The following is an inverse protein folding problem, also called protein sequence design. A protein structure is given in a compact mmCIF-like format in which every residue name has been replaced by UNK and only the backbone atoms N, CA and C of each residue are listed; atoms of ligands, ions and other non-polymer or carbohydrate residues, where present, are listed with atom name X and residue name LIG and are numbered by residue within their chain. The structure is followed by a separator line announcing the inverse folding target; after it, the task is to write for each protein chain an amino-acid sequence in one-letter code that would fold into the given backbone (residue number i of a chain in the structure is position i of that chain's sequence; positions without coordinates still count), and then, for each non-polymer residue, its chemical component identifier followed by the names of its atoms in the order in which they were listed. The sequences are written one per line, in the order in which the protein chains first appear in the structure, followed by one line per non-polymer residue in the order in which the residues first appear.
data_IF_645582897958
#
_entry.id   IF_645582897958
#
_cell.length_a   1.000
_cell.length_b   1.000
_cell.length_c   1.000
_cell.angle_alpha   90.00
_cell.angle_beta   90.00
_cell.angle_gamma   90.00
#
_symmetry.space_group_name_H-M   'P 1'
#
loop_
_entity.id
_entity.type
_entity.pdbx_description
1 polymer ?
#
# COMPACT_ATOMS: atom_id res chain seq x y z
N UNK A 1 9.15 -12.03 70.96
CA UNK A 1 7.98 -11.91 70.39
C UNK A 1 7.90 -11.74 68.84
N UNK A 2 7.11 -12.22 67.88
CA UNK A 2 6.12 -12.08 66.95
C UNK A 2 7.02 -11.89 65.17
N UNK A 3 7.50 -12.74 64.70
CA UNK A 3 6.80 -13.19 63.58
C UNK A 3 6.21 -12.22 62.25
N UNK A 4 7.35 -12.62 61.55
CA UNK A 4 7.12 -11.92 59.95
C UNK A 4 8.07 -12.61 58.73
N UNK A 5 7.82 -13.93 58.43
CA UNK A 5 6.93 -13.98 56.95
C UNK A 5 7.65 -13.41 56.12
N UNK A 6 8.55 -14.16 54.97
CA UNK A 6 8.56 -14.65 54.09
C UNK A 6 7.96 -13.54 52.95
N UNK A 7 8.26 -13.43 51.91
CA UNK A 7 8.78 -13.56 50.20
C UNK A 7 10.06 -13.00 49.59
N UNK A 8 10.08 -14.38 49.03
CA UNK A 8 10.53 -14.89 47.88
C UNK A 8 10.46 -13.70 46.42
N UNK A 9 11.25 -12.84 45.69
CA UNK A 9 10.14 -12.52 44.01
C UNK A 9 11.53 -12.55 43.71
N UNK A 10 12.31 -13.41 42.80
CA UNK A 10 13.15 -12.92 41.70
C UNK A 10 11.84 -12.20 40.67
N UNK A 11 12.95 -11.22 40.19
CA UNK A 11 12.53 -10.02 39.00
C UNK A 11 13.45 -10.34 38.42
N UNK A 12 13.55 -11.17 36.93
CA UNK A 12 13.91 -11.32 35.76
C UNK A 12 13.64 -10.59 35.32
N UNK A 13 14.68 -9.86 34.57
CA UNK A 13 15.27 -9.60 32.87
C UNK A 13 14.35 -8.80 32.16
N UNK A 14 14.27 -7.36 32.38
CA UNK A 14 13.65 -6.57 31.50
C UNK A 14 14.56 -6.76 30.08
N UNK A 15 14.06 -8.07 29.40
CA UNK A 15 14.77 -7.52 27.60
C UNK A 15 14.16 -6.27 26.94
N UNK A 16 14.83 -5.28 26.62
CA UNK A 16 14.23 -4.81 25.76
C UNK A 16 14.17 -4.87 24.48
N UNK A 17 13.05 -5.08 24.01
CA UNK A 17 12.60 -4.84 22.78
C UNK A 17 12.30 -4.14 22.36
N UNK A 18 12.96 -3.39 21.35
CA UNK A 18 13.16 -2.28 21.04
C UNK A 18 12.45 -2.68 19.26
N UNK A 19 10.98 -2.44 19.62
CA UNK A 19 10.05 -2.93 18.34
C UNK A 19 10.28 -1.74 17.52
N UNK A 20 11.03 -1.54 16.54
CA UNK A 20 10.61 -0.47 15.29
C UNK A 20 9.27 -0.02 15.05
N UNK A 21 8.69 0.95 16.13
CA UNK A 21 7.61 1.47 15.77
C UNK A 21 7.38 2.14 14.36
N UNK A 22 6.68 1.33 13.26
CA UNK A 22 5.77 1.87 12.29
C UNK A 22 5.20 2.80 13.10
N UNK A 23 5.14 3.95 11.97
CA UNK A 23 4.32 5.32 12.08
C UNK A 23 2.97 4.90 12.69
N UNK A 24 2.09 5.15 13.85
CA UNK A 24 0.96 5.05 14.87
C UNK A 24 0.32 5.95 13.66
N UNK A 25 -0.76 5.24 12.68
CA UNK A 25 -1.56 5.61 12.41
C UNK A 25 -2.84 5.84 13.41
N UNK A 26 -2.75 7.03 14.41
CA UNK A 26 -3.35 7.74 14.67
C UNK A 26 -3.66 8.46 13.40
N UNK A 27 -5.66 8.21 13.33
CA UNK A 27 -6.27 8.43 12.09
C UNK A 27 -6.31 10.15 12.89
N UNK A 28 -5.83 11.17 11.92
CA UNK A 28 -5.78 12.52 12.47
C UNK A 28 -7.34 12.99 11.97
N UNK A 29 -7.73 13.11 12.78
CA UNK A 29 -9.40 13.55 13.09
C UNK A 29 -9.22 15.33 12.19
N UNK A 30 -8.74 15.39 11.50
CA UNK A 30 -8.18 16.91 10.38
C UNK A 30 -8.16 16.21 9.34
N UNK A 31 -9.23 16.99 8.14
CA UNK A 31 -9.21 17.11 6.76
C UNK A 31 -8.08 16.97 5.68
N UNK A 32 -7.47 16.06 5.88
CA UNK A 32 -6.31 15.35 4.82
C UNK A 32 -7.39 14.96 3.68
N UNK A 33 -7.43 15.72 2.64
CA UNK A 33 -8.19 15.36 1.40
C UNK A 33 -7.35 14.15 1.15
N UNK A 34 -8.03 12.70 0.70
CA UNK A 34 -7.18 11.79 0.74
C UNK A 34 -6.19 12.33 -0.69
N UNK A 35 -4.83 12.03 -0.68
CA UNK A 35 -3.68 12.40 -2.09
C UNK A 35 -3.97 10.62 -2.65
N UNK A 36 -3.89 10.93 -3.90
CA UNK A 36 -3.84 9.83 -4.84
C UNK A 36 -3.01 9.27 -4.66
N UNK A 37 -1.48 10.27 -4.61
CA UNK A 37 -0.60 9.37 -4.78
C UNK A 37 -0.02 9.08 -3.09
N UNK A 38 -0.29 9.10 -2.57
CA UNK A 38 -0.26 8.47 -0.77
C UNK A 38 -0.76 7.19 -0.91
N UNK A 39 -2.37 7.33 -1.61
CA UNK A 39 -3.15 5.92 -2.21
C UNK A 39 -2.75 4.86 -2.66
N UNK A 40 -1.54 5.52 -3.40
CA UNK A 40 -0.45 4.51 -4.74
C UNK A 40 0.33 4.32 -4.14
N UNK A 41 1.47 4.65 -3.30
CA UNK A 41 2.52 4.48 -2.44
C UNK A 41 2.19 3.50 -1.42
N UNK A 42 1.07 3.56 -0.67
CA UNK A 42 0.28 2.52 0.20
C UNK A 42 -0.01 1.25 0.22
N UNK A 43 -0.20 1.30 -1.46
CA UNK A 43 -0.96 0.08 -2.38
C UNK A 43 0.47 -0.32 -2.48
N UNK A 44 1.64 0.14 -3.10
CA UNK A 44 2.91 -0.52 -3.61
C UNK A 44 3.52 -1.31 -1.82
N UNK A 45 3.48 -0.21 -0.90
CA UNK A 45 3.99 -0.84 0.17
C UNK A 45 3.44 -1.99 0.40
N UNK A 46 2.06 -2.61 0.25
CA UNK A 46 1.45 -3.84 0.86
C UNK A 46 1.57 -4.42 -0.02
N UNK A 47 2.20 -4.37 -1.63
CA UNK A 47 2.45 -5.77 -2.37
C UNK A 47 3.89 -5.77 -2.16
N UNK A 48 4.28 -7.77 -1.76
CA UNK A 48 5.33 -7.98 -1.65
C UNK A 48 6.06 -8.60 -2.55
N UNK A 49 7.50 -7.41 -1.72
CA UNK A 49 8.75 -7.74 -2.88
C UNK A 49 8.96 -8.59 -3.80
N UNK A 50 8.83 -10.09 -3.66
CA UNK A 50 8.64 -11.02 -4.30
C UNK A 50 7.35 -11.39 -5.33
N UNK A 51 6.43 -10.31 -4.92
CA UNK A 51 5.21 -10.06 -6.60
C UNK A 51 5.59 -9.23 -7.59
N UNK A 52 6.75 -8.56 -7.33
CA UNK A 52 7.86 -7.71 -8.51
C UNK A 52 8.26 -8.73 -9.30
N UNK A 53 8.89 -8.21 -10.62
CA UNK A 53 9.50 -8.30 -11.57
C UNK A 53 10.70 -8.14 -11.30
N UNK A 54 12.05 -8.45 -11.65
CA UNK A 54 13.38 -8.33 -11.11
C UNK A 54 14.16 -6.96 -11.34
N UNK A 55 13.57 -6.63 -12.71
CA UNK A 55 13.38 -5.11 -12.99
C UNK A 55 13.03 -4.00 -11.88
N UNK A 56 11.90 -3.91 -11.18
CA UNK A 56 11.34 -3.66 -10.43
C UNK A 56 12.82 -2.88 -9.12
N UNK A 57 13.46 -3.59 -8.57
CA UNK A 57 14.52 -3.32 -7.78
C UNK A 57 15.26 -2.03 -8.38
N UNK A 58 15.61 -1.93 -9.39
CA UNK A 58 16.61 -0.76 -10.13
C UNK A 58 15.46 -0.02 -10.66
N UNK A 59 14.13 0.33 -10.80
CA UNK A 59 13.03 1.12 -11.16
C UNK A 59 12.38 1.58 -9.89
N UNK A 60 12.32 1.38 -9.05
CA UNK A 60 11.46 1.03 -7.93
C UNK A 60 11.62 3.16 -7.51
N UNK A 61 12.92 3.60 -6.97
CA UNK A 61 13.17 4.90 -6.60
C UNK A 61 12.54 5.97 -7.79
N UNK A 62 13.24 5.61 -9.20
CA UNK A 62 12.55 6.50 -10.17
C UNK A 62 11.32 6.49 -9.92
N UNK A 63 10.63 5.11 -9.99
CA UNK A 63 9.41 5.32 -10.32
C UNK A 63 8.24 5.85 -9.32
N UNK A 64 9.09 5.34 -7.72
CA UNK A 64 8.31 6.25 -6.73
C UNK A 64 8.24 7.71 -7.08
N UNK A 65 9.49 8.61 -7.41
CA UNK A 65 9.61 10.40 -8.23
C UNK A 65 8.55 10.61 -8.62
N UNK A 66 8.59 9.99 -9.75
CA UNK A 66 7.55 10.12 -10.85
C UNK A 66 6.21 9.98 -10.75
N UNK A 67 5.96 8.77 -9.59
CA UNK A 67 4.46 8.53 -8.79
C UNK A 67 4.11 9.35 -8.23
N UNK A 68 5.26 10.29 -7.00
CA UNK A 68 4.66 11.46 -6.62
C UNK A 68 4.64 12.84 -6.84
N UNK A 69 5.25 12.73 -8.34
CA UNK A 69 5.13 14.05 -8.53
C UNK A 69 4.38 13.82 -9.44
N UNK A 70 3.09 12.96 -10.27
CA UNK A 70 1.89 12.78 -10.92
C UNK A 70 0.87 13.40 -10.08
N UNK A 71 1.27 13.76 -9.04
CA UNK A 71 -0.41 13.63 -7.98
C UNK A 71 -1.38 14.60 -8.20
N UNK A 72 -1.23 15.54 -9.41
CA UNK A 72 -2.22 16.27 -9.47
C UNK A 72 -2.58 16.23 -11.15
N UNK A 73 -2.02 15.27 -11.81
CA UNK A 73 -2.52 14.79 -12.90
C UNK A 73 -3.20 13.84 -12.67
N UNK A 74 -4.18 13.47 -13.36
CA UNK A 74 -4.86 12.05 -13.92
C UNK A 74 -3.96 11.53 -14.58
N UNK A 75 -3.74 11.90 -15.84
CA UNK A 75 -2.64 11.03 -16.84
C UNK A 75 -1.56 11.27 -16.44
N UNK A 76 -0.79 11.12 -15.91
CA UNK A 76 0.62 11.35 -14.74
C UNK A 76 0.18 10.40 -14.42
N UNK A 77 -0.70 10.04 -13.03
CA UNK A 77 -1.43 9.06 -12.73
C UNK A 77 -1.78 7.74 -12.64
N UNK A 78 -2.43 7.52 -14.33
CA UNK A 78 -3.06 6.81 -14.51
C UNK A 78 -1.28 5.56 -15.65
N UNK A 79 -0.78 7.03 -15.90
CA UNK A 79 0.52 6.03 -16.56
C UNK A 79 1.44 5.49 -15.61
N UNK A 80 1.31 6.22 -14.32
CA UNK A 80 1.95 5.11 -12.85
C UNK A 80 2.08 4.49 -12.94
N UNK A 81 0.41 3.81 -12.62
CA UNK A 81 -0.67 2.76 -12.38
C UNK A 81 -0.37 1.89 -13.11
N UNK A 82 -0.02 2.15 -14.86
CA UNK A 82 -0.25 1.49 -16.16
C UNK A 82 1.30 0.77 -15.86
N UNK A 83 2.52 1.80 -15.55
CA UNK A 83 3.83 1.06 -15.56
C UNK A 83 3.54 0.40 -14.57
N UNK A 84 3.23 0.45 -12.89
CA UNK A 84 3.42 -0.68 -11.99
C UNK A 84 2.89 -1.41 -12.04
N UNK A 85 1.49 -1.66 -13.11
CA UNK A 85 1.07 -3.11 -13.16
C UNK A 85 1.92 -3.75 -14.14
N UNK A 86 2.90 -3.19 -14.85
CA UNK A 86 3.75 -3.95 -15.68
C UNK A 86 5.17 -4.66 -14.83
N UNK A 87 5.61 -4.05 -13.96
CA UNK A 87 6.39 -4.65 -12.85
C UNK A 87 5.96 -5.64 -11.95
N UNK A 88 4.74 -6.33 -12.29
CA UNK A 88 3.79 -7.28 -11.41
C UNK A 88 4.42 -8.62 -12.50
N UNK A 89 4.28 -9.51 -11.67
CA UNK A 89 4.71 -11.12 -12.27
C UNK A 89 3.47 -11.44 -12.60
N UNK A 90 3.37 -11.62 -13.48
CA UNK A 90 1.88 -12.39 -14.58
C UNK A 90 1.28 -13.32 -13.95
N UNK A 91 1.45 -14.19 -13.08
CA UNK A 91 1.04 -14.90 -12.13
C UNK A 91 -0.01 -14.68 -10.87
N UNK A 92 0.51 -13.34 -10.33
CA UNK A 92 -0.25 -12.50 -9.53
C UNK A 92 -0.80 -12.11 -9.78
N UNK A 93 -1.48 -11.89 -11.15
CA UNK A 93 -3.40 -11.09 -11.69
C UNK A 93 -3.70 -11.88 -10.94
N UNK A 94 -5.28 -12.09 -11.16
CA UNK A 94 -6.34 -12.67 -11.29
C UNK A 94 -6.64 -13.31 -12.32
N UNK A 95 -7.61 -14.73 -13.06
CA UNK A 95 -7.97 -14.34 -14.27
C UNK A 95 -8.83 -13.49 -14.95
N UNK A 96 -8.78 -13.09 -15.98
CA UNK A 96 -8.99 -12.17 -16.67
C UNK A 96 -8.30 -10.72 -16.36
N UNK A 97 -7.66 -10.32 -15.50
CA UNK A 97 -6.89 -9.44 -15.40
C UNK A 97 -5.18 -9.36 -15.98
N UNK A 98 -4.76 -8.93 -16.26
CA UNK A 98 -3.62 -8.65 -16.92
C UNK A 98 -2.38 -6.93 -16.64
N UNK A 99 -1.02 -6.87 -16.88
CA UNK A 99 -0.50 -5.49 -17.01
C UNK A 99 -1.14 -4.97 -18.27
N UNK A 100 -1.49 -5.50 -19.45
CA UNK A 100 -2.01 -4.61 -20.47
C UNK A 100 -3.60 -4.27 -20.51
N UNK A 101 -4.45 -5.20 -19.79
CA UNK A 101 -5.55 -4.35 -19.29
C UNK A 101 -5.43 -3.33 -18.95
N UNK A 102 -4.64 -3.63 -17.80
CA UNK A 102 -4.45 -2.06 -16.64
C UNK A 102 -4.07 -1.14 -17.81
N UNK A 103 -3.22 -1.13 -18.84
CA UNK A 103 -2.87 -0.06 -19.61
C UNK A 103 -3.54 0.48 -20.59
N UNK A 104 -4.72 -0.31 -20.71
CA UNK A 104 -5.96 -0.04 -21.89
C UNK A 104 -7.23 1.03 -20.78
N UNK A 105 -6.77 0.34 -19.70
CA UNK A 105 -7.67 1.09 -18.85
C UNK A 105 -7.45 2.35 -18.56
N UNK A 106 -6.19 2.68 -18.10
CA UNK A 106 -5.04 3.69 -18.29
C UNK A 106 -5.71 4.97 -18.83
N UNK A 107 -5.84 4.44 -20.58
CA UNK A 107 -5.79 5.56 -21.41
C UNK A 107 -6.58 6.31 -21.75
N UNK A 108 -8.30 6.12 -21.17
CA UNK A 108 -9.17 6.39 -20.56
C UNK A 108 -9.45 7.20 -19.62
N UNK A 109 -8.62 7.49 -19.00
CA UNK A 109 -8.69 8.16 -17.44
C UNK A 109 -8.13 9.71 -17.79
N UNK A 110 -9.30 10.85 -17.22
CA UNK A 110 -9.08 12.05 -17.78
C UNK A 110 -9.25 12.74 -16.37
N UNK A 111 -9.54 12.12 -15.52
CA UNK A 111 -10.11 12.24 -13.92
C UNK A 111 -9.05 12.00 -12.60
N UNK A 112 -9.20 12.35 -11.89
CA UNK A 112 -8.52 12.54 -10.52
C UNK A 112 -9.38 11.06 -10.00
N UNK A 113 -10.61 11.29 -10.35
CA UNK A 113 -11.72 10.02 -9.79
C UNK A 113 -11.56 8.69 -10.47
N UNK A 114 -11.72 8.89 -12.14
CA UNK A 114 -11.08 7.77 -13.09
C UNK A 114 -9.56 7.05 -12.44
N UNK A 115 -8.40 7.69 -12.33
CA UNK A 115 -6.84 7.09 -11.62
C UNK A 115 -7.43 6.35 -10.51
N UNK A 116 -8.60 6.80 -9.39
CA UNK A 116 -8.84 6.60 -8.34
C UNK A 116 -9.33 4.85 -8.75
N UNK A 117 -10.19 5.40 -9.53
CA UNK A 117 -11.02 3.83 -9.97
C UNK A 117 -10.01 2.99 -10.95
N UNK A 118 -9.02 3.28 -11.36
CA UNK A 118 -8.08 2.17 -11.98
C UNK A 118 -6.85 1.99 -10.78
N UNK A 119 -6.87 2.65 -10.04
CA UNK A 119 -6.01 2.24 -8.82
C UNK A 119 -6.53 1.16 -7.99
N UNK A 120 -7.76 1.37 -7.81
CA UNK A 120 -8.88 0.23 -7.00
C UNK A 120 -9.03 -1.11 -8.19
N UNK A 121 -9.20 -1.10 -9.54
CA UNK A 121 -9.27 -1.87 -9.95
C UNK A 121 -7.99 -2.65 -10.72
N UNK A 122 -6.64 -1.94 -10.18
CA UNK A 122 -5.18 -2.38 -10.12
C UNK A 122 -4.85 -3.57 -8.79
N UNK A 123 -5.68 -2.70 -7.75
CA UNK A 123 -5.73 -3.80 -6.21
C UNK A 123 -6.32 -4.79 -6.55
N UNK A 124 -7.80 -4.51 -7.15
CA UNK A 124 -8.21 -6.01 -7.07
C UNK A 124 -7.86 -6.81 -7.80
N UNK A 125 -7.29 -6.44 -8.88
CA UNK A 125 -7.03 -7.13 -9.86
C UNK A 125 -5.94 -8.23 -9.98
N UNK A 126 -5.10 -7.80 -8.50
CA UNK A 126 -4.19 -8.94 -7.97
C UNK A 126 -4.33 -10.03 -6.78
N UNK A 127 -3.88 -10.77 -7.18
CA UNK A 127 -4.19 -12.28 -6.14
C UNK A 127 -3.63 -11.80 -4.43
N UNK A 128 -4.51 -12.11 -3.65
CA UNK A 128 -4.61 -12.09 -2.35
C UNK A 128 -3.01 -12.57 -2.00
N UNK A 129 -2.60 -13.53 -2.29
CA UNK A 129 -0.64 -13.86 -2.11
C UNK A 129 -0.26 -12.77 -2.62
N UNK A 130 -0.46 -11.69 -3.52
CA UNK A 130 0.84 -10.84 -4.19
C UNK A 130 0.63 -9.59 -3.36
N UNK A 131 -0.16 -9.51 -1.45
CA UNK A 131 -0.14 -8.68 -0.97
C UNK A 131 0.43 -9.43 0.07
N UNK A 132 1.58 -8.40 1.62
CA UNK A 132 1.78 -8.39 2.86
C UNK A 132 0.24 -8.85 3.45
N UNK A 133 0.12 -9.73 4.56
CA UNK A 133 -0.49 -10.63 5.39
C UNK A 133 -1.47 -9.41 6.17
N UNK A 134 -0.58 -8.04 6.60
CA UNK A 134 -1.13 -6.87 7.03
C UNK A 134 -2.08 -6.04 6.06
N UNK A 135 -1.98 -6.48 4.61
CA UNK A 135 -2.98 -5.46 3.31
C UNK A 135 -4.53 -5.84 3.67
N UNK A 136 -4.79 -7.10 4.11
CA UNK A 136 -6.15 -7.16 4.38
C UNK A 136 -6.96 -6.41 5.37
N UNK A 137 -6.30 -6.01 6.12
CA UNK A 137 -7.13 -5.30 7.09
C UNK A 137 -7.43 -3.52 7.01
N UNK A 138 -6.19 -3.36 5.78
CA UNK A 138 -6.21 -1.85 5.40
C UNK A 138 -7.03 -1.53 4.19
N UNK A 139 -7.39 -2.75 3.68
CA UNK A 139 -7.69 -2.69 2.36
C UNK A 139 -8.92 -1.56 2.26
N UNK A 140 -10.19 -2.29 3.50
CA UNK A 140 -11.26 -1.57 3.45
C UNK A 140 -11.03 -0.19 3.70
N UNK A 141 -10.05 0.39 4.35
CA UNK A 141 -10.02 1.96 4.84
C UNK A 141 -9.50 2.70 3.67
N UNK A 142 -8.55 2.15 3.12
CA UNK A 142 -7.88 2.25 1.51
C UNK A 142 -8.85 2.62 0.49
N UNK A 143 -9.66 1.78 0.49
CA UNK A 143 -10.52 1.52 -0.61
C UNK A 143 -11.77 2.43 -0.28
N UNK A 144 -12.15 3.00 0.72
CA UNK A 144 -13.24 4.11 1.48
C UNK A 144 -12.13 5.13 0.73
N UNK A 145 -11.06 5.44 1.02
CA UNK A 145 -10.35 6.57 1.30
C UNK A 145 -10.07 6.80 -0.43
N UNK A 146 -9.74 6.29 -1.30
CA UNK A 146 -10.54 6.51 -2.68
C UNK A 146 -11.14 6.93 -3.34
N UNK A 147 -12.57 6.36 -2.39
CA UNK A 147 -13.83 7.07 -3.17
C UNK A 147 -14.27 8.03 -2.54
N UNK A 148 -13.23 8.83 -2.08
CA UNK A 148 -13.51 9.91 -1.64
C UNK A 148 -12.78 11.13 -2.31
N UNK A 149 -12.03 10.89 -3.78
CA UNK A 149 -11.22 11.56 -4.49
C UNK A 149 -12.05 11.71 -5.41
N UNK A 150 -12.47 13.23 -5.61
CA UNK A 150 -13.18 13.24 -6.93
C UNK A 150 -12.42 13.97 -7.90
#
# INVERSE_FOLDING_TARGET
MKRYFLFIILVTGLCSATYAQLPNVTAPATSSVANIGQMVTQLVGAIKPSSFTNAWSGEKANWMQKAQGAVSDASGLASSISSLAGFIKPGLFKKGFSAAGIADLAKNVTSLSGAAGLLKSFAGGLKPKAFNPEWKGQQSGWESALGMIQ
#
